data_IF_829017714360
#
_entry.id   IF_829017714360
#
_cell.length_a   1.000
_cell.length_b   1.000
_cell.length_c   1.000
_cell.angle_alpha   90.00
_cell.angle_beta   90.00
_cell.angle_gamma   90.00
#
_symmetry.space_group_name_H-M   'P 1'
#
loop_
_entity.id
_entity.type
_entity.pdbx_description
1 polymer ?
#
# COMPACT_ATOMS: atom_id res chain seq x y z
N UNK A 1 -70.75 39.09 -6.81
CA UNK A 1 -70.24 38.60 -8.06
C UNK A 1 -69.30 37.54 -7.27
N UNK A 2 -68.83 36.53 -7.68
CA UNK A 2 -68.16 35.42 -6.88
C UNK A 2 -66.60 34.97 -7.19
N UNK A 3 -65.68 35.50 -6.68
CA UNK A 3 -64.48 35.40 -7.33
C UNK A 3 -63.54 33.84 -6.25
N UNK A 4 -63.86 32.58 -6.91
CA UNK A 4 -63.51 31.43 -6.08
C UNK A 4 -61.41 31.70 -5.74
N UNK A 5 -61.12 31.84 -4.68
CA UNK A 5 -59.62 31.14 -4.53
C UNK A 5 -59.51 29.70 -5.07
N UNK A 6 -58.51 30.03 -5.92
CA UNK A 6 -57.76 28.61 -6.14
C UNK A 6 -57.04 28.41 -5.08
N UNK A 7 -57.06 27.36 -4.10
CA UNK A 7 -56.31 26.81 -3.30
C UNK A 7 -55.44 25.54 -4.21
N UNK A 8 -53.86 25.95 -4.51
CA UNK A 8 -53.30 25.36 -4.53
C UNK A 8 -52.95 23.92 -3.63
N UNK A 9 -53.11 22.92 -4.08
CA UNK A 9 -52.62 21.59 -3.00
C UNK A 9 -51.07 21.50 -3.32
N UNK A 10 -50.52 22.19 -2.54
CA UNK A 10 -49.13 21.39 -2.72
C UNK A 10 -49.24 20.08 -1.71
N UNK A 11 -48.66 19.62 -2.75
CA UNK A 11 -48.25 17.73 -2.79
C UNK A 11 -47.41 17.59 -1.81
N UNK A 12 -46.81 17.76 -0.07
CA UNK A 12 -45.61 17.66 0.28
C UNK A 12 -46.30 16.30 0.83
N UNK A 13 -45.97 15.32 0.32
CA UNK A 13 -46.32 13.85 0.40
C UNK A 13 -44.98 13.23 0.04
N UNK A 14 -44.65 12.42 0.96
CA UNK A 14 -43.50 11.27 0.65
C UNK A 14 -42.21 11.75 0.85
N UNK A 15 -41.33 13.13 0.70
CA UNK A 15 -40.06 13.39 0.82
C UNK A 15 -39.44 13.68 2.05
N UNK A 16 -40.50 14.11 3.02
CA UNK A 16 -40.16 14.22 4.52
C UNK A 16 -39.61 13.06 5.58
N UNK A 17 -40.66 12.26 5.39
CA UNK A 17 -40.56 10.86 6.22
C UNK A 17 -39.79 10.04 5.59
N UNK A 18 -38.86 9.82 4.20
CA UNK A 18 -37.76 9.29 3.48
C UNK A 18 -36.46 10.06 4.19
N UNK A 19 -36.71 11.06 4.90
CA UNK A 19 -34.96 12.31 4.90
C UNK A 19 -34.89 11.70 6.55
N UNK A 20 -36.38 11.39 7.16
CA UNK A 20 -36.33 10.91 8.94
C UNK A 20 -35.66 9.54 9.08
N UNK A 21 -36.03 8.64 8.08
CA UNK A 21 -35.43 7.45 8.53
C UNK A 21 -33.88 7.08 7.98
N UNK A 22 -33.71 8.50 7.25
CA UNK A 22 -32.25 8.34 7.01
C UNK A 22 -30.63 9.56 7.84
N UNK A 23 -31.44 9.46 9.18
CA UNK A 23 -30.66 9.79 10.31
C UNK A 23 -30.02 9.00 11.13
N UNK A 24 -31.22 8.17 11.79
CA UNK A 24 -30.81 7.67 13.12
C UNK A 24 -30.71 6.28 12.28
N UNK A 25 -30.58 5.68 11.03
CA UNK A 25 -29.81 4.94 10.60
C UNK A 25 -28.28 4.80 10.61
N UNK A 26 -27.92 6.06 10.37
CA UNK A 26 -26.68 6.90 10.05
C UNK A 26 -25.98 7.05 11.88
N UNK A 27 -26.94 7.21 12.60
CA UNK A 27 -26.70 7.43 14.12
C UNK A 27 -25.70 5.98 14.67
N UNK A 28 -24.27 5.48 14.45
CA UNK A 28 -23.82 4.64 14.72
C UNK A 28 -23.56 4.70 16.49
N UNK A 29 -24.01 3.58 16.76
CA UNK A 29 -24.14 3.45 18.12
C UNK A 29 -22.70 2.92 18.82
N UNK A 30 -21.92 2.34 17.79
CA UNK A 30 -20.46 2.06 17.34
C UNK A 30 -19.83 2.50 16.38
N UNK A 31 -19.02 3.88 16.09
CA UNK A 31 -18.89 4.67 15.18
C UNK A 31 -18.71 3.95 13.96
N UNK A 32 -18.68 2.68 14.01
CA UNK A 32 -17.95 1.99 12.22
C UNK A 32 -19.52 0.98 11.93
N UNK A 33 -20.02 0.49 12.99
CA UNK A 33 -21.69 -0.50 12.84
C UNK A 33 -22.65 0.18 12.08
N UNK A 34 -22.36 0.65 10.69
CA UNK A 34 -23.72 1.12 10.10
C UNK A 34 -24.45 0.10 9.46
N UNK A 35 -25.93 0.47 9.21
CA UNK A 35 -26.50 -1.09 8.46
C UNK A 35 -26.22 -1.38 7.38
N UNK A 36 -25.40 -0.50 6.65
CA UNK A 36 -24.90 -1.55 5.49
C UNK A 36 -23.60 -3.07 5.72
N UNK A 37 -22.76 -2.14 6.98
CA UNK A 37 -21.63 -3.60 7.66
C UNK A 37 -22.75 -4.36 8.40
N UNK A 38 -23.67 -4.21 9.11
CA UNK A 38 -23.86 -5.50 9.44
C UNK A 38 -24.84 -6.18 8.61
N UNK A 39 -25.45 -5.81 7.69
CA UNK A 39 -25.82 -6.65 6.61
C UNK A 39 -24.21 -7.60 6.12
N UNK A 40 -23.37 -6.76 6.04
CA UNK A 40 -22.10 -7.55 5.72
C UNK A 40 -21.64 -8.66 6.39
N UNK A 41 -21.55 -8.51 8.09
CA UNK A 41 -21.44 -8.98 8.96
C UNK A 41 -22.56 -9.88 8.94
N UNK A 42 -24.21 -9.93 8.75
CA UNK A 42 -25.10 -11.09 8.86
C UNK A 42 -24.83 -12.25 7.74
N UNK A 43 -24.00 -11.64 6.63
CA UNK A 43 -23.49 -12.64 5.19
C UNK A 43 -22.46 -13.33 5.37
N UNK A 44 -21.65 -13.02 6.55
CA UNK A 44 -20.24 -13.41 7.23
C UNK A 44 -20.63 -15.04 7.91
N UNK A 45 -21.86 -13.93 8.47
CA UNK A 45 -22.19 -15.91 9.49
C UNK A 45 -23.10 -16.67 8.79
N UNK A 46 -24.00 -16.16 7.71
CA UNK A 46 -25.26 -17.05 6.78
C UNK A 46 -24.20 -17.64 5.94
N UNK A 47 -22.70 -17.42 5.65
CA UNK A 47 -21.57 -18.07 4.83
C UNK A 47 -20.66 -19.21 6.24
N UNK A 48 -20.94 -19.25 7.02
CA UNK A 48 -20.45 -19.96 8.06
C UNK A 48 -18.75 -19.31 8.15
N UNK A 49 -18.71 -17.96 7.53
CA UNK A 49 -16.70 -17.53 8.11
C UNK A 49 -16.86 -17.09 8.96
N UNK A 50 -17.90 -16.97 10.06
CA UNK A 50 -17.63 -16.53 11.53
C UNK A 50 -19.02 -16.76 11.79
N UNK A 51 -18.78 -17.71 12.89
CA UNK A 51 -20.01 -18.12 14.04
C UNK A 51 -20.59 -17.47 14.60
N UNK A 52 -19.49 -16.33 15.21
CA UNK A 52 -19.73 -15.54 16.85
C UNK A 52 -18.98 -14.37 16.33
N UNK A 53 -19.41 -13.12 16.31
CA UNK A 53 -18.91 -11.87 16.86
C UNK A 53 -18.85 -11.09 18.15
N UNK A 54 -17.71 -10.90 18.73
CA UNK A 54 -17.45 -10.45 20.44
C UNK A 54 -17.43 -9.39 20.43
N UNK A 55 -17.20 -8.70 21.86
CA UNK A 55 -16.69 -7.17 21.80
C UNK A 55 -15.47 -6.68 20.95
N UNK A 56 -15.68 -5.53 21.44
CA UNK A 56 -14.52 -4.81 21.21
C UNK A 56 -13.25 -4.69 22.03
N UNK A 57 -12.04 -5.35 20.54
CA UNK A 57 -10.99 -5.75 21.12
C UNK A 57 -10.27 -3.93 21.03
N UNK A 58 -10.31 -3.43 20.09
CA UNK A 58 -9.62 -1.96 20.20
C UNK A 58 -10.81 -1.19 19.11
N UNK A 59 -10.26 -0.22 19.76
CA UNK A 59 -10.94 1.11 19.02
C UNK A 59 -10.26 2.33 18.47
N UNK A 60 -10.07 2.09 16.71
CA UNK A 60 -8.75 3.31 16.36
C UNK A 60 -9.81 4.50 15.75
N UNK A 61 -8.66 5.08 15.38
CA UNK A 61 -9.02 6.07 14.11
C UNK A 61 -10.06 5.62 12.54
N UNK A 62 -8.98 4.68 12.38
CA UNK A 62 -9.49 4.13 11.01
C UNK A 62 -10.02 3.45 11.01
N UNK A 63 -10.49 2.40 11.94
CA UNK A 63 -11.14 1.24 12.10
C UNK A 63 -11.45 0.73 13.65
N UNK A 64 -12.29 -0.09 13.78
CA UNK A 64 -12.26 -1.07 14.92
C UNK A 64 -12.19 -2.07 15.07
N UNK A 65 -11.23 -2.90 15.93
CA UNK A 65 -11.13 -4.38 15.86
C UNK A 65 -11.98 -4.82 16.91
N UNK A 66 -12.87 -5.99 16.42
CA UNK A 66 -13.99 -6.95 16.60
C UNK A 66 -13.21 -8.17 17.07
N UNK A 67 -13.59 -9.25 18.14
CA UNK A 67 -13.00 -10.22 18.25
C UNK A 67 -14.26 -10.99 17.83
N UNK A 68 -14.26 -12.27 17.09
CA UNK A 68 -14.83 -13.18 16.81
C UNK A 68 -14.50 -14.90 16.87
N UNK A 69 -15.54 -15.69 16.10
CA UNK A 69 -14.68 -17.25 16.66
C UNK A 69 -15.76 -17.73 15.19
N UNK A 70 -14.50 -18.71 14.19
CA UNK A 70 -14.85 -19.41 12.81
C UNK A 70 -15.49 -20.14 13.32
N UNK A 71 -16.16 -20.62 12.11
CA UNK A 71 -17.27 -22.00 12.14
C UNK A 71 -16.99 -22.94 12.29
N UNK A 72 -17.36 -24.01 12.57
CA UNK A 72 -16.60 -25.32 13.09
C UNK A 72 -16.18 -25.88 11.88
N UNK A 73 -15.35 -26.92 11.97
CA UNK A 73 -15.07 -27.84 12.74
C UNK A 73 -13.76 -27.60 14.07
N UNK A 74 -13.30 -26.32 13.67
CA UNK A 74 -12.10 -26.11 14.58
C UNK A 74 -12.59 -24.68 15.29
N UNK A 75 -12.76 -24.59 17.03
CA UNK A 75 -12.62 -23.04 17.50
C UNK A 75 -11.71 -22.40 17.01
N UNK A 76 -11.78 -21.47 15.66
CA UNK A 76 -10.54 -20.18 15.66
C UNK A 76 -10.59 -19.01 15.80
N UNK A 77 -10.52 -18.37 17.21
CA UNK A 77 -10.04 -16.95 17.33
C UNK A 77 -9.93 -16.46 16.13
N UNK A 78 -10.93 -14.88 15.70
CA UNK A 78 -10.77 -14.32 14.66
C UNK A 78 -10.94 -13.07 15.07
N UNK A 79 -10.02 -11.82 14.36
CA UNK A 79 -9.85 -10.66 14.64
C UNK A 79 -10.62 -9.80 13.23
N UNK A 80 -11.73 -9.08 13.38
CA UNK A 80 -12.88 -8.66 12.49
C UNK A 80 -12.32 -7.05 12.45
N UNK A 81 -11.29 -6.47 11.52
CA UNK A 81 -11.10 -5.40 11.30
C UNK A 81 -12.03 -4.42 10.75
N UNK A 82 -12.77 -3.71 11.19
CA UNK A 82 -13.90 -2.66 10.54
C UNK A 82 -13.61 -1.62 10.32
N UNK A 83 -13.32 -0.90 9.09
CA UNK A 83 -12.73 0.44 8.87
C UNK A 83 -13.95 0.98 8.81
N UNK A 84 -13.80 2.43 9.00
CA UNK A 84 -14.58 3.76 9.36
C UNK A 84 -14.72 4.40 7.90
N UNK A 85 -16.42 4.29 8.17
CA UNK A 85 -16.98 4.68 5.93
C UNK A 85 -17.49 6.05 6.15
N UNK A 86 -17.30 6.43 7.28
CA UNK A 86 -17.97 8.28 7.27
C UNK A 86 -17.19 9.11 8.01
N UNK A 87 -16.06 8.61 7.91
CA UNK A 87 -15.15 9.40 9.21
C UNK A 87 -13.78 9.29 8.87
N UNK A 88 -13.17 10.45 7.53
CA UNK A 88 -12.01 10.17 7.06
C UNK A 88 -11.39 11.77 7.42
N UNK A 89 -10.73 11.61 8.84
CA UNK A 89 -9.87 12.51 9.12
C UNK A 89 -8.53 12.22 9.02
N UNK A 90 -7.97 11.94 7.72
CA UNK A 90 -6.66 12.11 7.05
C UNK A 90 -6.75 13.04 6.10
N UNK A 91 -5.91 14.18 6.32
CA UNK A 91 -5.69 15.49 5.47
C UNK A 91 -4.64 14.72 4.48
N UNK A 92 -3.30 14.02 5.26
CA UNK A 92 -2.46 13.14 4.24
C UNK A 92 -2.36 11.87 3.35
N UNK A 93 -3.49 11.78 3.37
CA UNK A 93 -3.74 10.08 2.90
C UNK A 93 -2.98 9.71 1.62
N UNK A 94 -3.09 11.09 0.70
CA UNK A 94 -2.58 11.38 -1.01
C UNK A 94 -0.82 10.46 -0.69
N UNK A 95 -0.34 10.85 -0.07
CA UNK A 95 1.12 10.51 0.46
C UNK A 95 1.24 8.97 0.37
N UNK A 96 0.20 8.03 0.90
CA UNK A 96 0.69 6.27 0.91
C UNK A 96 -0.26 5.79 -0.38
N UNK A 97 -0.68 6.42 -1.41
CA UNK A 97 -1.17 6.67 -2.40
C UNK A 97 -0.93 6.86 -4.03
N UNK A 98 -0.24 8.00 -3.59
CA UNK A 98 0.57 8.73 -4.57
C UNK A 98 1.73 8.02 -5.32
N UNK A 99 1.41 7.17 -5.81
CA UNK A 99 2.99 6.44 -6.73
C UNK A 99 2.50 4.84 -6.95
N UNK A 100 1.47 4.46 -6.07
CA UNK A 100 0.73 3.28 -6.41
C UNK A 100 0.40 2.78 -7.93
N UNK A 101 0.72 2.19 -8.56
CA UNK A 101 0.12 2.02 -10.06
C UNK A 101 -1.37 1.21 -10.12
N UNK A 102 -2.14 0.60 -9.38
CA UNK A 102 -3.20 0.22 -8.92
C UNK A 102 -4.19 1.60 -8.58
N UNK A 103 -3.64 2.89 -8.45
CA UNK A 103 -4.38 3.60 -7.55
C UNK A 103 -4.36 4.81 -8.99
N UNK A 104 -3.61 4.41 -9.79
CA UNK A 104 -3.78 5.34 -10.60
C UNK A 104 -4.69 6.09 -11.76
N UNK A 105 -5.58 4.93 -11.91
CA UNK A 105 -6.47 4.90 -12.99
C UNK A 105 -8.28 4.47 -12.25
N UNK A 106 -8.43 4.63 -10.95
CA UNK A 106 -9.97 3.73 -10.47
C UNK A 106 -9.78 4.71 -8.94
N UNK A 107 -9.12 5.73 -8.20
CA UNK A 107 -8.82 6.22 -7.55
C UNK A 107 -10.15 6.79 -7.24
N UNK A 108 -10.91 6.31 -6.24
CA UNK A 108 -12.52 7.31 -6.27
C UNK A 108 -12.37 8.17 -5.11
N UNK A 109 -11.57 9.32 -5.37
CA UNK A 109 -11.26 10.13 -4.26
C UNK A 109 -12.80 10.99 -3.59
N UNK A 110 -13.59 10.56 -4.49
CA UNK A 110 -14.81 11.23 -4.06
C UNK A 110 -15.70 10.10 -3.45
N UNK A 111 -15.39 8.62 -3.11
CA UNK A 111 -16.37 8.12 -2.91
C UNK A 111 -15.62 7.31 -1.74
N UNK A 112 -15.87 7.97 -0.23
CA UNK A 112 -15.17 7.37 1.26
C UNK A 112 -14.89 5.96 0.85
N UNK A 113 -16.60 5.18 0.81
CA UNK A 113 -16.55 3.70 0.75
C UNK A 113 -15.99 3.20 -0.39
N UNK A 114 -15.73 3.38 -1.21
CA UNK A 114 -15.02 2.72 -2.50
C UNK A 114 -13.19 3.05 -2.18
N UNK A 115 -12.82 3.86 -1.37
CA UNK A 115 -12.05 3.88 -0.92
C UNK A 115 -11.31 3.53 0.32
N UNK A 116 -12.21 3.03 1.26
CA UNK A 116 -12.21 2.23 2.01
C UNK A 116 -12.05 0.78 2.23
N UNK A 117 -12.80 0.47 0.91
CA UNK A 117 -12.49 -0.83 0.15
C UNK A 117 -11.63 -1.23 -0.16
N UNK A 118 -10.96 -0.15 -1.01
CA UNK A 118 -9.45 -0.65 -2.10
C UNK A 118 -8.51 -0.80 -1.09
N UNK A 119 -8.61 -0.10 0.42
CA UNK A 119 -7.56 -0.21 1.66
C UNK A 119 -7.98 -1.63 2.10
N UNK A 120 -8.88 -1.91 3.00
CA UNK A 120 -9.27 -3.48 3.11
C UNK A 120 -8.56 -4.48 2.11
N UNK A 121 -9.02 -4.28 0.84
CA UNK A 121 -8.41 -5.10 -0.06
C UNK A 121 -6.81 -4.83 -0.45
N UNK A 122 -6.00 -3.76 0.01
CA UNK A 122 -4.79 -3.74 0.12
C UNK A 122 -4.35 -4.20 1.53
N UNK A 123 -4.83 -3.79 2.56
CA UNK A 123 -4.50 -4.71 3.99
C UNK A 123 -3.86 -6.30 3.86
N UNK A 124 -5.58 -6.74 2.79
CA UNK A 124 -5.29 -8.24 2.85
C UNK A 124 -4.22 -9.04 1.91
N UNK A 125 -3.85 -7.85 1.30
CA UNK A 125 -2.46 -8.54 0.33
C UNK A 125 -1.21 -8.03 0.32
N UNK A 126 -1.23 -6.96 1.45
CA UNK A 126 0.09 -7.07 2.18
C UNK A 126 0.26 -7.93 2.90
N UNK A 127 -0.49 -8.29 3.38
CA UNK A 127 -0.77 -9.56 4.79
C UNK A 127 -0.23 -10.60 4.24
N UNK A 128 -0.86 -11.64 3.08
CA UNK A 128 -0.82 -12.37 2.18
C UNK A 128 0.47 -12.32 1.90
N UNK A 129 1.49 -11.41 1.50
CA UNK A 129 2.35 -11.14 0.94
C UNK A 129 4.05 -11.56 1.84
N UNK A 130 3.25 -10.56 3.22
CA UNK A 130 4.54 -10.56 4.18
C UNK A 130 4.30 -12.56 4.90
N UNK A 131 2.98 -12.78 5.13
CA UNK A 131 2.77 -14.10 5.01
C UNK A 131 3.57 -15.26 4.27
N UNK A 132 3.26 -15.36 2.64
CA UNK A 132 4.11 -15.56 1.76
C UNK A 132 5.47 -15.54 2.04
N UNK A 133 6.30 -14.51 2.54
CA UNK A 133 7.93 -14.49 2.83
C UNK A 133 8.53 -14.97 4.48
N UNK A 134 7.17 -15.74 4.89
CA UNK A 134 7.70 -16.01 6.48
C UNK A 134 7.32 -15.18 7.69
N UNK A 135 7.35 -13.92 7.22
CA UNK A 135 6.88 -12.84 8.33
C UNK A 135 5.96 -13.42 9.09
N UNK A 136 5.98 -13.10 10.58
CA UNK A 136 4.74 -13.43 11.40
C UNK A 136 4.16 -12.44 11.29
N UNK A 137 2.46 -12.46 10.82
CA UNK A 137 1.81 -11.42 10.81
C UNK A 137 0.38 -12.59 10.86
N UNK A 138 -0.87 -11.71 11.09
CA UNK A 138 -2.23 -12.28 10.93
C UNK A 138 -2.34 -13.12 9.73
N UNK A 139 -2.66 -14.50 9.75
CA UNK A 139 -3.27 -15.12 8.38
C UNK A 139 -4.46 -13.81 8.07
N UNK A 140 -4.75 -13.35 6.80
CA UNK A 140 -6.08 -12.61 6.27
C UNK A 140 -7.07 -14.08 5.79
N UNK A 141 -7.86 -13.95 6.25
CA UNK A 141 -9.28 -14.75 6.22
C UNK A 141 -10.12 -14.45 4.99
N UNK A 142 -10.49 -13.53 5.03
CA UNK A 142 -11.69 -12.53 3.78
C UNK A 142 -11.35 -11.24 4.29
N UNK A 143 -11.50 -10.76 3.05
CA UNK A 143 -12.02 -9.30 2.92
C UNK A 143 -13.55 -9.27 2.12
N UNK A 144 -14.51 -7.98 2.43
CA UNK A 144 -15.47 -7.62 2.39
C UNK A 144 -15.86 -6.55 1.68
N UNK A 145 -16.23 -5.42 1.30
CA UNK A 145 -16.01 -3.94 1.71
C UNK A 145 -15.48 -3.56 2.28
N UNK A 146 -15.69 -2.78 3.47
CA UNK A 146 -14.90 -2.51 4.75
C UNK A 146 -14.92 -3.22 5.92
N UNK A 147 -14.91 -4.46 5.85
CA UNK A 147 -14.54 -5.46 6.99
C UNK A 147 -13.26 -6.67 6.50
N UNK A 148 -12.65 -6.43 7.06
CA UNK A 148 -11.07 -7.62 6.65
C UNK A 148 -11.21 -8.60 8.20
N UNK A 149 -11.66 -9.98 7.80
CA UNK A 149 -11.36 -10.67 8.76
C UNK A 149 -9.99 -11.69 8.56
N UNK A 150 -9.13 -11.32 9.95
CA UNK A 150 -7.88 -12.50 9.93
C UNK A 150 -7.72 -12.96 11.23
N UNK A 151 -6.36 -13.83 11.50
CA UNK A 151 -6.34 -14.59 12.81
C UNK A 151 -6.60 -13.51 13.63
N UNK A 152 -7.24 -13.90 15.00
CA UNK A 152 -6.89 -13.21 16.20
C UNK A 152 -5.74 -13.62 16.92
N UNK A 153 -4.82 -12.75 17.27
CA UNK A 153 -3.31 -13.20 18.69
C UNK A 153 -3.66 -13.10 20.03
N UNK A 154 -3.95 -13.86 20.56
CA UNK A 154 -4.26 -13.92 21.61
C UNK A 154 -5.03 -15.29 22.40
N UNK A 155 -4.67 -15.04 23.85
CA UNK A 155 -5.56 -16.10 24.40
C UNK A 155 -7.24 -16.19 25.24
N UNK A 156 -8.11 -16.79 25.10
CA UNK A 156 -9.08 -17.00 25.94
C UNK A 156 -9.83 -15.43 25.41
N UNK A 157 -9.74 -14.87 24.57
CA UNK A 157 -10.63 -14.18 23.76
C UNK A 157 -9.72 -12.52 24.20
N UNK A 158 -8.32 -12.62 25.26
CA UNK A 158 -7.38 -11.69 25.21
C UNK A 158 -6.30 -11.53 24.19
N UNK A 159 -6.66 -9.91 23.56
CA UNK A 159 -5.32 -9.65 22.88
C UNK A 159 -3.99 -9.94 23.17
N UNK A 160 -3.28 -10.18 22.47
CA UNK A 160 -1.50 -10.16 22.79
C UNK A 160 -1.47 -8.85 22.95
N UNK A 161 -0.18 -8.40 24.34
CA UNK A 161 0.21 -6.79 24.18
C UNK A 161 0.46 -6.40 23.02
N UNK A 162 0.47 -4.97 23.05
CA UNK A 162 1.07 -4.17 21.46
C UNK A 162 2.77 -4.06 22.55
N UNK A 163 3.88 -4.33 21.66
CA UNK A 163 5.41 -3.77 21.93
C UNK A 163 5.08 -3.29 23.19
N UNK A 164 4.70 -1.46 23.23
CA UNK A 164 4.71 -0.84 23.99
C UNK A 164 3.63 -1.01 25.31
N UNK A 165 3.27 -1.82 25.48
CA UNK A 165 2.48 -2.01 26.91
C UNK A 165 3.19 -3.47 26.80
N UNK A 166 4.00 -4.29 26.25
CA UNK A 166 4.42 -5.38 26.73
C UNK A 166 5.95 -5.41 27.69
N UNK A 167 5.81 -6.32 28.45
CA UNK A 167 7.37 -6.48 29.45
C UNK A 167 8.06 -7.97 28.56
N UNK A 168 8.96 -7.47 28.90
CA UNK A 168 10.34 -8.48 28.21
C UNK A 168 11.55 -8.45 28.80
N UNK A 169 12.35 -9.53 28.87
CA UNK A 169 13.94 -9.62 29.74
C UNK A 169 14.29 -9.83 28.46
N UNK A 170 13.93 -10.07 26.88
CA UNK A 170 15.01 -10.02 26.03
C UNK A 170 14.62 -9.20 24.76
N UNK A 171 14.97 -8.06 24.93
CA UNK A 171 14.95 -6.91 24.48
C UNK A 171 15.79 -6.96 23.30
N UNK A 172 17.20 -7.32 23.59
CA UNK A 172 18.19 -7.37 21.99
C UNK A 172 17.81 -8.21 20.96
N UNK A 173 17.25 -9.42 21.92
CA UNK A 173 16.95 -10.61 20.61
C UNK A 173 15.25 -10.14 20.06
N UNK A 174 14.72 -9.33 20.56
CA UNK A 174 13.28 -8.56 19.44
C UNK A 174 13.80 -7.99 18.89
N UNK A 175 14.65 -6.80 18.97
CA UNK A 175 15.28 -6.01 18.08
C UNK A 175 16.14 -6.42 17.30
N UNK A 176 16.90 -7.85 17.32
CA UNK A 176 17.59 -8.59 16.30
C UNK A 176 16.35 -8.76 15.38
N UNK A 177 15.33 -9.61 15.96
CA UNK A 177 14.16 -10.02 15.06
C UNK A 177 13.59 -9.13 14.62
N UNK A 178 13.35 -8.15 15.15
CA UNK A 178 12.52 -7.00 14.13
C UNK A 178 13.44 -6.63 13.04
N UNK A 179 14.66 -6.31 12.89
CA UNK A 179 15.41 -5.59 12.43
C UNK A 179 15.72 -7.01 11.22
N UNK A 180 15.75 -8.28 11.24
CA UNK A 180 15.90 -9.08 10.04
C UNK A 180 14.20 -9.13 9.48
N UNK A 181 13.04 -8.95 10.37
CA UNK A 181 11.86 -8.92 9.56
C UNK A 181 11.63 -7.85 8.55
N UNK A 182 11.76 -6.55 9.32
CA UNK A 182 12.08 -4.71 8.29
C UNK A 182 12.77 -5.56 7.18
N UNK A 183 13.66 -6.23 7.07
CA UNK A 183 15.14 -6.90 5.79
C UNK A 183 14.01 -7.34 4.88
N UNK A 184 13.38 -8.71 5.68
CA UNK A 184 12.37 -9.26 5.08
C UNK A 184 11.25 -8.82 4.35
N UNK A 185 10.83 -8.06 4.64
CA UNK A 185 9.61 -6.84 4.42
C UNK A 185 10.67 -6.20 2.94
N UNK A 186 11.56 -5.61 3.21
CA UNK A 186 12.00 -4.37 2.41
C UNK A 186 12.44 -5.62 1.10
N UNK A 187 13.18 -6.49 1.55
CA UNK A 187 13.45 -7.22 0.39
C UNK A 187 12.83 -8.35 -0.57
N UNK A 188 12.67 -8.88 0.65
CA UNK A 188 11.61 -9.92 -0.14
C UNK A 188 10.20 -9.67 -0.32
N UNK A 189 9.55 -9.17 0.69
CA UNK A 189 8.17 -8.43 0.07
C UNK A 189 8.21 -7.48 -0.03
N UNK A 190 9.29 -6.30 -1.03
CA UNK A 190 9.21 -5.61 -1.72
C UNK A 190 8.43 -4.39 -1.34
N UNK A 191 8.26 -4.07 -0.27
CA UNK A 191 7.58 -3.34 0.30
C UNK A 191 8.25 -2.83 2.04
N UNK A 192 7.51 -1.46 1.94
CA UNK A 192 8.04 -0.82 3.52
C UNK A 192 6.66 -0.26 3.98
N UNK A 193 6.21 -0.61 5.27
CA UNK A 193 5.73 -0.72 6.28
C UNK A 193 4.82 1.16 6.16
N UNK A 194 5.46 1.57 6.17
CA UNK A 194 5.16 2.88 6.87
C UNK A 194 4.50 3.87 7.75
N UNK A 195 4.90 2.90 8.40
CA UNK A 195 3.66 3.12 9.72
C UNK A 195 3.95 2.35 11.34
N UNK A 196 5.54 1.90 11.01
CA UNK A 196 5.68 1.11 11.69
C UNK A 196 6.87 1.75 13.32
N UNK A 197 5.94 1.46 14.45
CA UNK A 197 5.91 1.62 15.59
C UNK A 197 5.67 0.41 16.83
N UNK A 198 6.08 1.13 18.00
CA UNK A 198 5.54 0.10 19.09
C UNK A 198 4.06 -0.55 19.25
N UNK A 199 3.23 0.77 18.14
CA UNK A 199 1.62 0.19 18.59
C UNK A 199 1.40 -0.60 17.53
N UNK A 200 2.09 -0.85 16.81
CA UNK A 200 1.93 -1.76 15.44
C UNK A 200 2.40 -2.52 15.30
N UNK A 201 3.26 -3.09 16.48
CA UNK A 201 3.76 -4.66 17.04
C UNK A 201 3.21 -5.24 17.97
N UNK A 202 2.90 -6.46 17.76
CA UNK A 202 2.30 -7.31 19.35
C UNK A 202 3.71 -8.36 19.52
N UNK A 203 3.95 -8.60 20.65
CA UNK A 203 4.30 -9.75 21.55
C UNK A 203 3.52 -10.36 21.57
N UNK A 204 3.58 -11.83 21.04
CA UNK A 204 2.60 -12.72 20.95
C UNK A 204 3.57 -14.51 21.11
N UNK A 205 3.40 -15.11 21.69
CA UNK A 205 4.61 -16.36 22.20
C UNK A 205 5.72 -15.85 21.93
N UNK A 206 6.36 -14.86 23.04
CA UNK A 206 7.62 -14.35 22.56
C UNK A 206 8.24 -13.80 21.49
N UNK A 207 7.33 -13.57 20.32
CA UNK A 207 7.89 -13.43 19.25
C UNK A 207 6.89 -12.14 18.64
N UNK A 208 8.10 -11.03 17.72
CA UNK A 208 7.39 -9.99 17.59
C UNK A 208 5.99 -10.36 16.28
N UNK A 209 5.14 -10.00 16.22
CA UNK A 209 3.76 -10.50 15.22
C UNK A 209 3.78 -8.50 14.68
N UNK A 210 3.66 -8.60 13.37
CA UNK A 210 3.74 -7.40 12.62
C UNK A 210 2.16 -7.30 12.43
N UNK A 211 1.21 -5.93 12.83
CA UNK A 211 0.22 -5.49 12.29
C UNK A 211 -0.21 -4.55 11.25
N UNK A 212 -1.22 -4.36 11.00
CA UNK A 212 -1.71 -2.81 10.21
C UNK A 212 -0.63 -2.66 8.80
N UNK A 213 -0.66 -3.33 7.99
CA UNK A 213 0.09 -3.32 6.58
C UNK A 213 -0.72 -2.75 5.84
N UNK A 214 -1.95 -1.79 5.71
CA UNK A 214 -2.80 -1.14 5.39
C UNK A 214 -2.02 0.14 4.12
N UNK A 215 -1.37 0.76 5.11
CA UNK A 215 -0.38 2.60 4.51
C UNK A 215 0.90 1.84 4.07
N UNK A 216 1.50 0.41 4.12
CA UNK A 216 2.45 -0.14 3.39
C UNK A 216 2.80 0.51 1.91
N UNK A 217 3.40 0.50 1.89
CA UNK A 217 4.06 1.12 0.23
C UNK A 217 5.05 0.22 -0.50
N UNK A 218 5.09 -0.25 -2.03
CA UNK A 218 5.95 -0.46 -2.94
C UNK A 218 7.36 0.17 -2.54
N UNK A 219 8.32 -0.75 -2.70
CA UNK A 219 9.97 -0.16 -2.33
C UNK A 219 9.90 0.70 -3.34
N UNK A 220 9.48 0.93 -4.24
CA UNK A 220 9.94 2.02 -5.57
C UNK A 220 9.29 3.18 -5.59
N UNK A 221 8.14 3.09 -4.74
CA UNK A 221 7.15 4.32 -4.00
C UNK A 221 8.26 5.99 -4.01
N UNK A 222 7.75 7.19 -4.34
CA UNK A 222 8.40 7.98 -4.41
C UNK A 222 9.14 8.29 -2.56
N UNK A 223 8.13 8.51 -1.72
CA UNK A 223 9.07 8.38 -0.46
C UNK A 223 8.49 7.20 0.29
N UNK A 224 9.48 5.38 -0.21
CA UNK A 224 9.64 4.45 -0.04
C UNK A 224 10.67 4.80 1.30
N UNK A 225 11.92 5.66 0.87
CA UNK A 225 13.03 5.68 1.12
C UNK A 225 13.04 6.72 2.82
N UNK A 226 11.74 7.81 2.74
CA UNK A 226 11.00 8.82 3.96
C UNK A 226 10.58 7.81 4.73
N UNK A 227 9.65 6.55 4.39
CA UNK A 227 8.82 6.08 4.68
C UNK A 227 9.84 4.70 5.71
N UNK A 228 10.70 4.59 5.00
CA UNK A 228 11.93 3.54 5.77
C UNK A 228 12.66 4.54 7.09
N UNK A 229 12.90 5.40 6.73
CA UNK A 229 13.81 6.10 7.69
C UNK A 229 12.79 6.40 8.76
N UNK A 230 11.51 6.89 8.71
CA UNK A 230 10.94 6.84 9.76
C UNK A 230 10.21 5.62 10.64
N UNK A 231 10.27 4.43 9.76
CA UNK A 231 9.68 3.36 10.46
C UNK A 231 11.06 2.67 11.40
N UNK A 232 12.44 3.23 10.98
CA UNK A 232 13.68 2.62 11.00
C UNK A 232 14.14 3.85 12.81
N UNK A 233 13.64 4.87 12.19
CA UNK A 233 14.37 5.85 13.81
C UNK A 233 12.73 5.79 14.67
N UNK A 234 12.00 5.18 14.48
CA UNK A 234 10.79 4.57 15.50
C UNK A 234 11.19 3.48 16.65
N UNK A 235 11.54 2.37 15.59
CA UNK A 235 12.55 1.35 16.11
C UNK A 235 13.68 1.64 16.99
N UNK A 236 14.77 2.35 16.22
CA UNK A 236 15.81 2.56 17.37
C UNK A 236 15.68 3.58 18.67
N UNK A 237 14.99 3.96 18.84
CA UNK A 237 14.22 4.58 19.61
C UNK A 237 13.53 4.12 20.98
N UNK A 238 12.53 3.45 20.30
CA UNK A 238 12.20 2.70 21.19
C UNK A 238 12.54 1.59 22.14
N UNK A 239 13.59 0.84 21.47
CA UNK A 239 14.50 -0.39 21.67
C UNK A 239 15.81 0.63 22.73
N UNK A 240 15.95 1.27 22.20
CA UNK A 240 17.02 2.52 22.83
C UNK A 240 16.41 3.04 24.10
N UNK A 241 15.16 3.38 24.40
CA UNK A 241 14.77 3.56 25.55
C UNK A 241 14.34 2.06 26.64
N UNK A 242 14.42 0.68 25.90
CA UNK A 242 14.78 -0.24 26.67
C UNK A 242 15.72 -0.95 26.95
N UNK A 243 16.99 -0.05 26.77
CA UNK A 243 18.46 -0.47 27.32
C UNK A 243 19.27 -1.03 26.20
N UNK A 244 18.65 -1.52 25.46
CA UNK A 244 19.16 -2.20 23.93
C UNK A 244 20.38 -1.43 23.24
N UNK A 245 21.32 -1.92 23.07
CA UNK A 245 22.53 -1.50 22.27
C UNK A 245 21.77 -1.36 20.39
N UNK A 246 21.68 -0.53 20.28
CA UNK A 246 20.84 -0.32 18.90
C UNK A 246 22.06 0.64 17.91
N UNK A 247 21.57 0.26 16.49
CA UNK A 247 22.86 0.79 15.37
C UNK A 247 22.46 2.48 15.12
N UNK A 248 21.71 2.98 15.63
CA UNK A 248 21.48 4.73 15.03
C UNK A 248 20.55 4.34 12.99
N UNK A 249 20.50 5.51 12.86
CA UNK A 249 19.36 5.60 11.82
C UNK A 249 20.23 5.55 10.50
N UNK A 250 21.33 6.00 10.46
CA UNK A 250 22.07 5.37 9.35
C UNK A 250 23.07 4.49 9.01
N UNK A 251 23.40 3.61 10.47
CA UNK A 251 23.63 2.52 9.85
C UNK A 251 22.17 1.45 9.79
N UNK A 252 21.63 1.05 10.69
CA UNK A 252 20.02 0.54 10.54
C UNK A 252 19.36 0.52 8.98
N UNK A 253 19.72 1.81 8.59
CA UNK A 253 19.06 2.09 7.28
C UNK A 253 19.73 1.40 6.35
N UNK A 254 21.30 1.95 6.26
CA UNK A 254 22.38 1.06 5.40
C UNK A 254 22.19 -0.43 5.15
N UNK A 255 22.34 -1.19 6.33
CA UNK A 255 22.23 -2.17 7.20
C UNK A 255 20.84 -3.14 6.25
N UNK A 256 19.73 -2.37 6.47
CA UNK A 256 18.35 -2.70 5.38
C UNK A 256 18.12 -2.52 4.31
N UNK A 257 19.21 -1.79 3.55
CA UNK A 257 18.68 -1.46 2.25
C UNK A 257 20.14 -2.15 1.38
N UNK A 258 21.04 -2.96 2.18
CA UNK A 258 22.09 -3.85 1.40
C UNK A 258 21.84 -5.26 1.00
N UNK A 259 21.84 -5.54 -0.03
CA UNK A 259 21.38 -7.27 0.27
C UNK A 259 22.38 -7.63 0.40
N UNK A 260 23.46 -8.15 0.69
CA UNK A 260 24.64 -8.71 1.23
C UNK A 260 24.65 -9.04 2.52
N UNK A 261 23.81 -8.27 3.35
CA UNK A 261 23.85 -8.26 4.81
C UNK A 261 22.64 -9.60 4.79
N UNK A 262 23.36 -10.05 6.87
CA UNK A 262 22.37 -10.80 7.45
C UNK A 262 22.74 -10.70 8.90
N UNK A 263 22.00 -12.10 9.28
CA UNK A 263 22.03 -11.40 11.21
C UNK A 263 23.20 -11.74 12.13
N UNK A 264 24.64 -12.18 11.24
CA UNK A 264 25.91 -11.82 11.47
C UNK A 264 26.64 -10.65 11.76
N UNK A 265 26.06 -9.73 10.68
CA UNK A 265 26.60 -8.36 10.02
C UNK A 265 25.83 -7.77 10.99
N UNK A 266 25.11 -7.91 11.12
CA UNK A 266 23.69 -7.17 12.25
C UNK A 266 24.44 -7.23 13.54
N UNK A 267 24.49 -8.26 14.02
CA UNK A 267 25.31 -8.92 15.20
C UNK A 267 26.66 -8.13 15.52
N UNK A 268 27.37 -8.37 14.64
CA UNK A 268 28.47 -7.57 14.24
C UNK A 268 28.58 -5.91 14.28
N UNK A 269 27.72 -5.25 14.10
CA UNK A 269 27.59 -3.95 13.80
C UNK A 269 27.15 -3.23 15.32
N UNK A 270 26.34 -4.40 15.78
CA UNK A 270 25.52 -3.55 17.26
C UNK A 270 26.51 -4.19 18.15
N UNK A 271 27.67 -5.22 18.39
CA UNK A 271 28.95 -4.61 18.74
C UNK A 271 30.01 -3.58 18.48
N UNK A 272 29.94 -3.02 17.30
CA UNK A 272 31.01 -1.98 17.14
C UNK A 272 30.65 -0.64 18.25
N UNK A 273 31.36 0.16 18.39
CA UNK A 273 31.05 1.56 19.23
C UNK A 273 30.19 2.41 17.89
N UNK A 274 29.02 3.01 18.50
CA UNK A 274 28.52 4.21 17.34
C UNK A 274 29.70 5.40 17.56
N UNK A 275 29.81 5.35 16.33
CA UNK A 275 30.49 6.79 15.67
C UNK A 275 29.41 7.77 16.08
N UNK A 276 29.69 8.30 17.32
CA UNK A 276 29.18 9.71 18.09
C UNK A 276 28.82 11.00 17.20
N UNK A 277 29.42 10.83 16.04
CA UNK A 277 29.85 12.53 15.09
C UNK A 277 29.01 12.27 13.50
N UNK A 278 27.95 11.45 13.45
CA UNK A 278 27.29 11.66 12.19
C UNK A 278 26.21 12.25 12.49
N UNK A 279 26.09 13.56 12.03
CA UNK A 279 24.28 14.07 12.37
C UNK A 279 23.04 13.08 11.63
N UNK A 280 22.62 12.23 12.78
CA UNK A 280 21.56 11.78 12.03
C UNK A 280 20.51 12.60 11.73
N UNK A 281 20.41 13.76 12.36
CA UNK A 281 19.73 14.83 11.94
C UNK A 281 19.35 15.47 10.30
N UNK A 282 20.83 15.60 9.70
CA UNK A 282 21.17 15.95 8.44
C UNK A 282 20.58 14.81 7.73
N UNK A 283 20.97 13.34 8.17
CA UNK A 283 20.39 11.96 7.30
C UNK A 283 18.75 11.94 7.13
N UNK A 284 18.20 12.54 7.95
CA UNK A 284 16.60 12.41 8.02
C UNK A 284 15.82 13.60 6.83
N UNK A 285 16.89 14.35 5.88
CA UNK A 285 16.59 15.49 5.53
C UNK A 285 17.11 15.29 4.43
N UNK A 286 18.38 14.01 4.13
CA UNK A 286 19.18 14.39 2.96
C UNK A 286 17.96 13.49 1.25
N UNK A 287 18.15 14.04 0.78
CA UNK A 287 17.19 13.96 -0.86
C UNK A 287 18.17 12.32 -1.08
N UNK A 288 18.07 10.87 -1.03
CA UNK A 288 18.76 9.57 -1.68
C UNK A 288 18.05 8.91 -2.86
N UNK A 289 18.40 9.50 -3.92
CA UNK A 289 18.13 8.93 -5.13
C UNK A 289 17.68 7.12 -4.99
N UNK A 290 16.77 7.01 -5.86
CA UNK A 290 15.85 5.51 -5.57
C UNK A 290 16.82 4.57 -6.91
N UNK A 291 17.10 5.14 -8.05
CA UNK A 291 17.38 4.95 -9.37
C UNK A 291 18.31 5.87 -10.15
N UNK A 292 19.32 5.21 -10.55
CA UNK A 292 20.13 5.92 -11.99
C UNK A 292 19.35 7.21 -12.19
N UNK A 293 18.28 7.08 -12.74
CA UNK A 293 17.13 8.00 -13.51
C UNK A 293 16.63 9.30 -12.27
N UNK A 294 16.88 8.39 -11.11
CA UNK A 294 16.40 9.77 -10.49
C UNK A 294 17.46 11.13 -9.58
N UNK A 295 18.70 10.60 -10.51
CA UNK A 295 20.24 11.44 -10.06
C UNK A 295 19.80 12.92 -11.00
N UNK A 296 19.53 13.80 -10.00
CA UNK A 296 19.17 15.05 -11.27
C UNK A 296 20.53 15.78 -12.26
N UNK A 297 21.49 15.76 -11.24
CA UNK A 297 23.02 15.94 -11.68
C UNK A 297 23.86 15.38 -11.43
N UNK A 298 24.21 14.40 -12.68
CA UNK A 298 25.27 12.72 -11.90
C UNK A 298 26.94 13.56 -12.00
N UNK A 299 27.14 14.38 -12.97
CA UNK A 299 27.68 15.09 -13.23
C UNK A 299 28.99 15.80 -11.91
N UNK A 300 27.53 16.91 -11.28
CA UNK A 300 27.94 17.66 -10.17
C UNK A 300 28.26 16.68 -9.03
N UNK A 301 27.31 15.57 -8.79
CA UNK A 301 26.99 14.63 -7.39
C UNK A 301 28.34 13.73 -7.58
N UNK A 302 29.16 13.76 -8.79
CA UNK A 302 30.42 12.95 -8.73
C UNK A 302 31.41 13.57 -8.29
N UNK A 303 31.32 15.14 -8.72
CA UNK A 303 32.44 15.97 -8.53
C UNK A 303 32.72 16.82 -6.89
N UNK A 304 31.24 16.83 -6.67
CA UNK A 304 31.01 16.96 -4.97
C UNK A 304 31.17 15.80 -3.79
N UNK A 305 31.92 15.00 -4.45
CA UNK A 305 32.07 13.77 -3.54
C UNK A 305 30.68 12.86 -3.01
N UNK A 306 29.39 13.40 -3.46
CA UNK A 306 28.03 12.70 -3.24
C UNK A 306 28.13 11.30 -3.80
N UNK A 307 28.15 10.91 -4.78
CA UNK A 307 28.06 9.60 -5.62
C UNK A 307 28.97 8.84 -4.75
N UNK A 308 29.71 8.80 -4.25
CA UNK A 308 30.56 8.20 -3.51
C UNK A 308 30.07 7.38 -2.05
N UNK A 309 29.04 8.46 -1.90
CA UNK A 309 28.04 8.16 -0.50
C UNK A 309 26.71 7.59 -0.95
N UNK A 310 26.37 7.54 -1.90
CA UNK A 310 25.31 7.54 -2.80
C UNK A 310 25.32 5.78 -3.39
N UNK A 311 26.12 5.53 -4.09
CA UNK A 311 26.72 4.49 -5.21
C UNK A 311 27.04 3.34 -4.16
N UNK A 312 27.54 3.72 -2.68
CA UNK A 312 27.87 2.81 -2.12
C UNK A 312 26.72 2.15 -1.70
N UNK A 313 25.73 2.60 -1.72
CA UNK A 313 23.87 1.90 -1.06
C UNK A 313 23.60 1.63 -2.60
N UNK A 314 24.18 1.04 -3.77
CA UNK A 314 23.16 0.58 -4.62
C UNK A 314 24.07 -0.64 -5.11
N UNK A 315 23.59 -2.06 -5.34
CA UNK A 315 23.96 -3.04 -5.78
C UNK A 315 24.57 -2.88 -7.35
N UNK A 316 25.50 -3.47 -7.22
CA UNK A 316 26.19 -3.08 -8.51
C UNK A 316 26.09 -4.10 -9.80
N UNK A 317 25.96 -3.77 -10.71
CA UNK A 317 25.77 -4.72 -11.96
C UNK A 317 27.00 -4.53 -12.71
N UNK A 318 28.23 -5.14 -12.43
CA UNK A 318 29.23 -5.55 -13.12
C UNK A 318 29.19 -5.54 -14.70
N UNK A 319 29.30 -4.28 -15.15
CA UNK A 319 29.79 -5.03 -16.70
C UNK A 319 30.94 -4.15 -17.39
N UNK A 320 32.06 -5.13 -17.36
CA UNK A 320 33.55 -4.53 -17.98
C UNK A 320 33.60 -3.77 -18.74
N UNK A 321 34.00 -2.49 -18.82
CA UNK A 321 34.80 -1.99 -20.19
C UNK A 321 35.75 -2.34 -20.40
N UNK A 322 36.33 -2.88 -21.51
CA UNK A 322 37.86 -3.25 -22.41
C UNK A 322 37.54 -2.39 -23.37
N UNK A 323 38.36 -1.49 -23.45
CA UNK A 323 38.99 -0.80 -24.49
C UNK A 323 39.72 -1.70 -25.16
N UNK A 324 39.59 -1.79 -26.59
CA UNK A 324 40.76 -0.94 -27.37
C UNK A 324 40.37 -1.40 -28.85
N UNK A 325 41.33 -0.47 -29.80
CA UNK A 325 40.80 0.13 -31.08
C UNK A 325 41.40 -0.84 -32.28
N UNK A 326 41.29 -0.35 -33.56
CA UNK A 326 41.67 -0.13 -35.10
C UNK A 326 41.28 -1.45 -35.65
N UNK A 327 40.43 -0.47 -36.77
CA UNK A 327 41.10 -0.75 -38.08
C UNK A 327 40.47 -2.29 -38.52
N UNK A 328 39.52 -1.92 -39.94
CA UNK A 328 39.51 -2.06 -41.76
C UNK A 328 38.33 -2.47 -42.22
N UNK A 329 37.77 -1.40 -42.48
CA UNK A 329 36.94 -1.33 -43.74
C UNK A 329 36.99 -2.58 -44.81
N UNK A 330 35.68 -3.00 -45.40
CA UNK A 330 35.41 -3.99 -46.39
C UNK A 330 33.85 -3.58 -46.83
N UNK A 331 33.57 -2.94 -48.16
CA UNK A 331 33.01 -1.96 -48.68
C UNK A 331 32.00 -3.22 -49.69
N UNK A 332 30.75 -2.61 -49.45
CA UNK A 332 30.10 -2.93 -50.60
C UNK A 332 28.37 -2.61 -49.65
N UNK A 333 27.64 -1.93 -50.63
CA UNK A 333 26.79 -1.04 -50.92
C UNK A 333 24.93 -1.09 -51.49
N UNK A 334 24.25 -1.20 -50.33
CA UNK A 334 22.81 -1.12 -50.97
C UNK A 334 21.89 -0.42 -50.00
N UNK A 335 20.76 0.37 -49.97
CA UNK A 335 19.65 0.53 -49.27
C UNK A 335 20.83 2.11 -48.73
N UNK A 336 20.77 3.05 -48.98
CA UNK A 336 20.66 4.48 -48.13
C UNK A 336 19.01 4.78 -47.92
N UNK A 337 18.65 5.41 -47.23
CA UNK A 337 17.43 5.83 -46.84
C UNK A 337 15.97 5.28 -46.11
N UNK A 338 15.76 5.07 -44.90
CA UNK A 338 14.45 4.85 -44.49
C UNK A 338 14.43 6.07 -43.52
N UNK A 339 14.02 7.46 -43.54
CA UNK A 339 13.52 8.54 -42.93
C UNK A 339 12.06 7.66 -42.07
N UNK A 340 12.63 7.88 -40.67
CA UNK A 340 11.41 7.88 -39.57
C UNK A 340 10.62 8.98 -40.00
N UNK A 341 9.28 8.30 -40.89
CA UNK A 341 8.06 9.27 -40.66
C UNK A 341 8.13 10.25 -39.33
N UNK A 342 7.75 11.08 -39.39
CA UNK A 342 6.88 11.75 -38.00
C UNK A 342 5.82 11.25 -37.46
N UNK A 343 5.15 11.00 -36.32
CA UNK A 343 3.80 10.34 -35.79
C UNK A 343 3.36 11.66 -35.09
N UNK A 344 2.18 12.04 -35.89
CA UNK A 344 1.09 13.54 -35.27
C UNK A 344 0.47 14.62 -36.80
N UNK A 345 -0.45 14.61 -36.51
CA UNK A 345 -1.32 15.43 -37.58
C UNK A 345 -1.26 16.65 -36.52
N UNK A 346 -0.27 17.53 -36.56
CA UNK A 346 -0.21 18.65 -35.99
C UNK A 346 -0.50 19.48 -36.75
N UNK A 347 -0.56 19.07 -38.23
CA UNK A 347 -1.05 20.79 -39.26
C UNK A 347 -1.93 19.71 -40.15
N UNK A 348 -3.18 19.45 -39.96
CA UNK A 348 -3.89 18.61 -40.77
C UNK A 348 -5.36 19.56 -41.05
N UNK A 349 -5.97 19.94 -42.25
CA UNK A 349 -6.81 20.61 -42.47
C UNK A 349 -8.36 20.76 -41.88
N UNK A 350 -9.54 21.30 -41.50
CA UNK A 350 -10.62 21.27 -41.26
C UNK A 350 -11.52 20.17 -41.68
N UNK A 351 -11.25 20.40 -43.40
CA UNK A 351 -11.98 19.53 -44.08
C UNK A 351 -11.34 18.07 -44.52
N UNK A 352 -9.75 17.92 -44.63
CA UNK A 352 -9.04 16.55 -44.59
C UNK A 352 -9.42 15.89 -43.22
N UNK A 353 -9.72 16.82 -42.13
CA UNK A 353 -10.06 15.62 -41.13
C UNK A 353 -11.46 15.00 -40.77
N UNK A 354 -12.40 16.00 -41.37
CA UNK A 354 -13.76 15.78 -41.38
C UNK A 354 -14.02 14.56 -42.64
N UNK A 355 -13.36 14.61 -43.84
CA UNK A 355 -13.51 13.62 -44.81
C UNK A 355 -12.62 11.98 -44.19
N UNK A 356 -11.44 12.51 -43.52
CA UNK A 356 -10.70 11.32 -42.69
C UNK A 356 -11.96 10.34 -42.03
N UNK A 357 -12.40 11.43 -40.73
CA UNK A 357 -13.16 11.12 -39.99
C UNK A 357 -14.79 9.99 -40.66
N UNK A 358 -15.18 10.64 -41.53
CA UNK A 358 -16.27 10.42 -42.33
C UNK A 358 -15.89 8.68 -43.19
N UNK A 359 -14.75 8.40 -43.78
CA UNK A 359 -14.25 7.65 -43.69
C UNK A 359 -14.23 6.24 -42.72
N UNK A 360 -12.96 6.75 -41.68
CA UNK A 360 -13.52 5.81 -40.28
C UNK A 360 -14.40 5.22 -39.96
N UNK A 361 -15.60 6.61 -40.16
CA UNK A 361 -16.98 5.96 -39.55
C UNK A 361 -17.51 4.76 -40.55
N UNK A 362 -17.38 5.18 -41.96
CA UNK A 362 -17.73 4.19 -42.82
C UNK A 362 -16.98 2.66 -42.97
N UNK A 363 -15.93 2.57 -42.86
CA UNK A 363 -15.11 1.17 -42.31
C UNK A 363 -15.70 0.72 -41.43
N UNK A 364 -15.89 1.48 -40.22
CA UNK A 364 -16.27 0.75 -38.73
C UNK A 364 -17.89 0.42 -39.10
N UNK A 365 -18.30 0.57 -40.08
CA UNK A 365 -19.95 0.62 -40.16
C UNK A 365 -19.93 -0.83 -40.72
N UNK A 366 -19.02 -0.67 -42.18
CA UNK A 366 -18.89 -2.17 -42.97
C UNK A 366 -17.89 -3.19 -41.82
N UNK A 367 -17.52 -3.12 -41.60
CA UNK A 367 -16.73 -4.05 -40.24
C UNK A 367 -18.31 -4.76 -39.37
N UNK A 368 -18.70 -3.71 -38.94
CA UNK A 368 -19.80 -4.22 -38.03
C UNK A 368 -20.89 -4.74 -38.88
N UNK A 369 -21.33 -4.47 -40.00
CA UNK A 369 -22.33 -5.62 -41.13
C UNK A 369 -21.42 -6.75 -40.83
N UNK A 370 -20.60 -7.03 -41.29
CA UNK A 370 -19.62 -8.20 -41.74
C UNK A 370 -19.66 -9.11 -40.87
N UNK A 371 -19.24 -8.23 -39.31
CA UNK A 371 -19.22 -8.74 -38.19
C UNK A 371 -20.47 -9.95 -37.86
N UNK A 372 -22.30 -9.40 -38.12
CA UNK A 372 -23.18 -9.28 -38.03
C UNK A 372 -23.73 -10.43 -38.96
N UNK A 373 -23.40 -10.29 -39.87
CA UNK A 373 -23.28 -11.78 -41.08
C UNK A 373 -22.31 -12.61 -40.78
N UNK A 374 -21.24 -12.66 -40.65
CA UNK A 374 -20.10 -13.99 -39.20
C UNK A 374 -21.12 -14.35 -38.78
N UNK A 375 -21.77 -13.85 -37.74
CA UNK A 375 -22.35 -14.45 -36.45
C UNK A 375 -23.86 -14.97 -37.16
N UNK A 376 -24.52 -14.99 -37.61
CA UNK A 376 -25.26 -15.02 -38.94
C UNK A 376 -25.55 -16.52 -39.16
N UNK A 377 -23.97 -16.44 -40.11
CA UNK A 377 -23.58 -17.81 -40.90
C UNK A 377 -22.74 -18.68 -39.81
N UNK A 378 -22.81 -18.41 -38.55
CA UNK A 378 -21.72 -19.25 -37.25
C UNK A 378 -22.74 -20.05 -36.57
N UNK A 379 -24.35 -19.62 -36.62
CA UNK A 379 -25.68 -20.24 -36.26
C UNK A 379 -26.54 -21.29 -37.01
N UNK A 380 -25.72 -21.58 -37.92
CA UNK A 380 -26.77 -22.96 -38.51
C UNK A 380 -26.15 -24.14 -38.37
#
# INVERSE_FOLDING_TARGET
MDHSLGVGVNRKGASAHANLKDKADRATTEQVLDARTRVVLLKMVGRGVVAEINGCVSTGKEANVYHGVAHEPVERELALKIYKTSILIFKDRDRYVAGEHRFRRGYARHNPRKMVRMWAEKEMRNLKRLRAAGVRCPEPVEVRENVLVMDFLGEASQASPRLKDAESDAWDDLYVELMLTIRTIYHQCRLVHADLSEYNLLLHQDHIWIIDVGQSVEHDHPSAFDFLRSDLSNVEVFFGRRGVTVLGLRRSFGWVTNEEENEETLRKLMSEPEEKDLDDGAFKHTYIPRRLDDVYDPERDIEEGRVREAVAAAPGDDEQVADDDEGSVGDNPEDIDREKRPRGHRHEDRDAKKERKKAVKAEARERRVQKKERKKAAGH
#
